data_IF_711119328135
#
_entry.id   IF_711119328135
#
_cell.length_a   1.000
_cell.length_b   1.000
_cell.length_c   1.000
_cell.angle_alpha   90.00
_cell.angle_beta   90.00
_cell.angle_gamma   90.00
#
_symmetry.space_group_name_H-M   'P 1'
#
loop_
_entity.id
_entity.type
_entity.pdbx_description
1 polymer ?
#
# COMPACT_ATOMS: atom_id res chain seq x y z
N UNK A 1 10.58 -12.84 -19.49
CA UNK A 1 11.36 -12.76 -19.17
C UNK A 1 11.06 -11.06 -18.71
N UNK A 2 12.22 -10.68 -17.79
CA UNK A 2 12.05 -9.62 -16.30
C UNK A 2 13.38 -8.95 -17.46
N UNK A 3 12.62 -7.21 -17.18
CA UNK A 3 13.25 -6.64 -17.96
C UNK A 3 13.82 -5.48 -16.64
N UNK A 4 15.02 -4.94 -16.11
CA UNK A 4 15.07 -3.90 -15.75
C UNK A 4 15.02 -2.67 -16.27
N UNK A 5 14.20 -1.68 -15.50
CA UNK A 5 14.25 -0.04 -15.66
C UNK A 5 14.49 0.60 -15.59
N UNK A 6 14.56 1.72 -15.62
CA UNK A 6 15.63 3.12 -15.03
C UNK A 6 15.42 2.99 -13.30
N UNK A 7 16.28 3.14 -12.46
CA UNK A 7 16.17 3.35 -11.07
C UNK A 7 15.58 4.64 -10.56
N UNK A 8 15.03 4.64 -9.28
CA UNK A 8 14.10 5.79 -8.94
C UNK A 8 15.37 6.21 -7.57
N UNK A 9 15.29 7.49 -7.32
CA UNK A 9 15.22 7.75 -5.95
C UNK A 9 13.89 7.91 -5.35
N UNK A 10 13.95 8.01 -4.07
CA UNK A 10 13.12 7.87 -3.36
C UNK A 10 13.22 8.73 -1.72
N UNK A 11 12.50 9.74 -1.19
CA UNK A 11 12.70 9.96 0.47
C UNK A 11 12.02 8.96 1.04
N UNK A 12 12.47 8.27 2.45
CA UNK A 12 11.82 7.56 3.18
C UNK A 12 12.36 7.34 4.42
N UNK A 13 12.08 8.23 5.53
CA UNK A 13 12.30 8.33 6.70
C UNK A 13 12.97 9.36 6.45
N UNK A 14 13.10 10.19 5.97
CA UNK A 14 14.25 11.29 5.59
C UNK A 14 15.66 10.90 5.27
N UNK A 15 15.92 9.84 4.46
CA UNK A 15 16.82 9.25 3.80
C UNK A 15 16.90 8.94 2.37
N UNK A 16 17.50 9.54 1.84
CA UNK A 16 17.46 9.17 0.16
C UNK A 16 17.54 7.85 0.03
N UNK A 17 16.95 6.78 -1.19
CA UNK A 17 17.04 5.42 -1.29
C UNK A 17 16.77 5.36 -2.83
N UNK A 18 17.74 4.31 -3.08
CA UNK A 18 18.01 4.16 -4.50
C UNK A 18 16.78 2.57 -4.78
N UNK A 19 15.87 2.91 -5.76
CA UNK A 19 14.72 2.21 -5.76
C UNK A 19 15.09 1.19 -7.28
N UNK A 20 15.35 0.16 -7.26
CA UNK A 20 15.15 -0.59 -8.37
C UNK A 20 14.20 -1.29 -8.91
N UNK A 21 13.86 -0.80 -10.11
CA UNK A 21 12.11 -0.88 -10.86
C UNK A 21 12.95 -2.07 -12.17
N UNK A 22 12.19 -2.94 -12.22
CA UNK A 22 12.38 -4.30 -12.64
C UNK A 22 10.81 -4.40 -13.47
N UNK A 23 10.09 -5.13 -14.81
CA UNK A 23 9.06 -5.40 -15.21
C UNK A 23 9.16 -6.68 -15.62
N UNK A 24 8.33 -6.95 -15.91
CA UNK A 24 7.68 -8.07 -17.19
C UNK A 24 5.97 -8.70 -17.41
N UNK A 25 6.11 -8.97 -18.57
CA UNK A 25 4.85 -9.23 -18.84
C UNK A 25 3.93 -11.05 -18.06
N UNK A 26 2.37 -11.33 -17.61
CA UNK A 26 2.16 -11.69 -17.87
C UNK A 26 2.11 -12.81 -18.77
N UNK A 27 2.25 -14.15 -18.86
CA UNK A 27 2.39 -14.75 -20.22
C UNK A 27 1.52 -14.96 -20.68
N UNK A 28 1.05 -15.17 -22.01
CA UNK A 28 0.11 -15.05 -23.00
C UNK A 28 -1.10 -13.94 -22.76
N UNK A 29 -1.25 -12.46 -21.76
CA UNK A 29 -1.77 -11.41 -21.16
C UNK A 29 -0.91 -10.13 -21.99
N UNK A 30 -1.88 -9.19 -21.20
CA UNK A 30 -0.92 -7.66 -21.93
C UNK A 30 -0.55 -6.85 -20.17
N UNK A 31 -1.15 -7.60 -19.24
CA UNK A 31 -0.67 -7.19 -18.00
C UNK A 31 0.66 -7.55 -17.72
N UNK A 32 0.75 -5.94 -17.68
CA UNK A 32 2.53 -5.47 -16.81
C UNK A 32 2.44 -5.76 -15.19
N UNK A 33 3.50 -6.48 -14.53
CA UNK A 33 3.88 -6.73 -13.38
C UNK A 33 5.22 -5.68 -13.02
N UNK A 34 4.97 -5.05 -12.54
CA UNK A 34 5.96 -4.30 -11.85
C UNK A 34 7.43 -4.65 -10.55
N UNK A 35 8.38 -4.83 -10.76
CA UNK A 35 8.74 -5.25 -8.99
C UNK A 35 9.53 -4.00 -8.70
N UNK A 36 9.72 -3.82 -7.54
CA UNK A 36 10.12 -3.00 -6.76
C UNK A 36 11.01 -3.59 -5.44
N UNK A 37 12.42 -3.28 -6.03
CA UNK A 37 13.09 -4.33 -4.94
C UNK A 37 14.27 -3.19 -3.96
N UNK A 38 13.82 -3.60 -3.05
CA UNK A 38 14.81 -2.77 -1.89
C UNK A 38 15.21 -3.79 -0.99
N UNK A 39 16.69 -3.51 -0.69
CA UNK A 39 17.23 -4.50 -0.29
C UNK A 39 17.53 -5.00 1.02
N UNK A 40 17.12 -3.58 2.14
CA UNK A 40 16.92 -3.55 3.51
C UNK A 40 15.48 -4.09 3.98
N UNK A 41 14.33 -3.58 3.31
CA UNK A 41 13.08 -3.95 3.36
C UNK A 41 12.68 -5.44 3.06
N UNK A 42 12.74 -5.82 1.85
CA UNK A 42 12.39 -6.42 1.08
C UNK A 42 13.03 -7.98 0.75
N UNK A 43 14.50 -7.75 0.29
CA UNK A 43 15.48 -8.90 0.12
C UNK A 43 15.49 -9.99 1.00
N UNK A 44 15.51 -10.04 2.34
CA UNK A 44 15.64 -10.88 3.48
C UNK A 44 13.89 -11.60 3.21
N UNK A 45 13.50 -11.90 2.84
CA UNK A 45 12.06 -12.61 2.75
C UNK A 45 12.35 -13.59 1.73
N UNK A 46 12.43 -14.92 2.64
CA UNK A 46 12.56 -15.78 2.18
C UNK A 46 11.49 -16.58 1.31
N UNK A 47 10.44 -16.52 1.96
CA UNK A 47 9.21 -17.40 1.74
C UNK A 47 7.71 -16.59 1.97
N UNK A 48 7.27 -15.51 2.99
CA UNK A 48 6.14 -15.45 3.54
C UNK A 48 6.42 -13.59 2.83
N UNK A 49 5.61 -12.82 2.46
CA UNK A 49 5.75 -11.42 2.12
C UNK A 49 5.66 -10.82 3.31
N UNK A 50 4.85 -11.11 5.03
CA UNK A 50 4.65 -10.57 6.26
C UNK A 50 4.61 -11.08 6.83
N UNK A 51 5.23 -13.00 6.70
CA UNK A 51 5.13 -13.63 7.79
C UNK A 51 6.67 -14.23 7.74
N UNK A 52 7.46 -14.51 8.90
CA UNK A 52 8.24 -15.95 9.59
C UNK A 52 7.83 -16.95 8.70
N UNK A 53 9.03 -17.91 8.29
CA UNK A 53 8.71 -19.63 8.21
C UNK A 53 7.90 -20.16 9.51
N UNK A 54 7.76 -19.52 10.30
CA UNK A 54 7.19 -20.23 12.04
C UNK A 54 5.79 -19.79 12.03
N UNK A 55 5.33 -18.48 10.99
CA UNK A 55 4.01 -18.29 10.83
C UNK A 55 3.89 -16.95 11.85
N UNK A 56 5.12 -16.33 12.43
CA UNK A 56 4.93 -14.94 13.75
C UNK A 56 4.91 -14.09 12.48
N UNK A 57 4.38 -12.80 12.28
CA UNK A 57 4.41 -11.89 12.11
C UNK A 57 5.34 -10.84 12.46
N UNK A 58 5.62 -10.30 10.87
CA UNK A 58 6.91 -9.78 11.01
C UNK A 58 6.00 -7.93 11.92
N UNK A 59 7.51 -7.64 12.95
CA UNK A 59 6.96 -6.87 13.39
C UNK A 59 7.17 -5.21 12.34
N UNK A 60 7.77 -5.38 11.72
CA UNK A 60 7.90 -3.86 10.81
C UNK A 60 7.51 -3.74 9.72
N UNK A 61 6.23 -4.96 9.34
CA UNK A 61 5.30 -4.97 8.40
C UNK A 61 4.96 -3.32 8.02
N UNK A 62 4.04 -2.73 9.18
CA UNK A 62 3.60 -1.08 8.82
C UNK A 62 4.84 -0.03 7.96
N UNK A 63 5.90 -0.47 8.17
CA UNK A 63 6.79 0.44 7.68
C UNK A 63 7.13 0.38 6.22
N UNK A 64 7.65 -1.31 5.82
CA UNK A 64 7.76 -1.73 4.86
C UNK A 64 6.70 -1.67 3.65
N UNK A 65 5.04 -1.65 4.52
CA UNK A 65 3.91 -1.44 3.27
C UNK A 65 4.01 0.04 2.92
N UNK A 66 4.44 0.93 4.08
CA UNK A 66 4.43 2.15 3.89
C UNK A 66 5.49 2.33 2.57
N UNK A 67 6.81 1.87 2.82
CA UNK A 67 7.47 1.81 1.72
C UNK A 67 6.98 1.95 0.61
N UNK A 68 6.09 0.57 0.12
CA UNK A 68 5.69 -0.10 -0.65
C UNK A 68 4.58 0.97 -1.61
N UNK A 69 3.76 1.43 -0.60
CA UNK A 69 2.78 2.32 -1.40
C UNK A 69 3.24 3.39 -1.59
N UNK A 70 4.08 4.10 -0.97
CA UNK A 70 5.17 5.31 -1.47
C UNK A 70 5.76 5.02 -2.87
N UNK A 71 6.29 3.90 -2.63
CA UNK A 71 7.49 4.02 -4.09
C UNK A 71 6.45 3.04 -5.31
N UNK A 72 5.40 2.92 -4.98
CA UNK A 72 4.25 2.33 -6.18
C UNK A 72 3.64 3.60 -6.50
N UNK A 73 3.42 4.41 -6.14
CA UNK A 73 2.64 5.71 -6.43
C UNK A 73 3.94 6.43 -7.15
N UNK A 74 5.25 6.66 -6.48
CA UNK A 74 6.27 7.48 -7.49
C UNK A 74 6.87 6.88 -8.52
N UNK A 75 6.81 5.30 -8.84
CA UNK A 75 6.94 4.66 -9.97
C UNK A 75 5.94 4.91 -11.04
N UNK A 76 4.65 5.59 -10.66
CA UNK A 76 3.56 5.47 -11.71
C UNK A 76 4.07 7.28 -12.28
N UNK A 77 4.84 7.94 -11.61
CA UNK A 77 5.20 9.37 -12.43
C UNK A 77 6.54 9.04 -13.06
N UNK A 78 7.16 8.32 -12.47
CA UNK A 78 8.65 7.80 -12.57
C UNK A 78 8.84 7.35 -14.21
N UNK A 79 7.62 6.55 -14.16
CA UNK A 79 7.75 5.63 -16.09
C UNK A 79 6.77 6.14 -16.79
N UNK A 80 5.65 7.96 -16.56
CA UNK A 80 5.41 8.39 -17.00
C UNK A 80 3.74 7.51 -17.46
N UNK A 81 3.21 6.97 -16.64
CA UNK A 81 2.31 6.13 -16.67
C UNK A 81 1.60 6.57 -15.53
N UNK A 82 -0.27 7.14 -16.26
CA UNK A 82 -0.60 7.68 -15.00
C UNK A 82 -2.62 6.69 -15.82
N UNK A 83 -2.64 5.90 -14.18
CA UNK A 83 -3.42 5.50 -14.13
C UNK A 83 -4.90 5.98 -13.84
N UNK A 84 -5.74 5.37 -14.81
CA UNK A 84 -7.45 6.18 -14.28
C UNK A 84 -7.92 5.52 -13.00
N UNK A 85 -7.35 4.76 -12.16
CA UNK A 85 -8.25 3.99 -11.36
C UNK A 85 -6.50 2.88 -10.54
N UNK A 86 -6.43 3.53 -8.97
CA UNK A 86 -6.12 2.34 -8.38
C UNK A 86 -6.38 1.18 -7.39
N UNK A 87 -6.63 0.00 -7.80
CA UNK A 87 -6.98 -1.11 -7.12
C UNK A 87 -6.39 -1.11 -5.73
N UNK A 88 -6.43 -0.72 -4.52
CA UNK A 88 -5.56 -1.11 -3.31
C UNK A 88 -6.34 -2.47 -2.72
N UNK A 89 -5.59 -3.45 -2.89
CA UNK A 89 -5.69 -4.81 -2.42
C UNK A 89 -5.52 -4.90 -0.63
N UNK A 90 -6.15 -5.11 0.27
CA UNK A 90 -6.07 -5.30 1.34
C UNK A 90 -5.19 -4.57 2.24
N UNK A 91 -5.40 -4.93 3.48
CA UNK A 91 -4.46 -4.06 4.24
C UNK A 91 -2.95 -3.61 3.88
N UNK A 92 -2.36 -4.10 3.37
CA UNK A 92 -0.86 -3.74 2.64
C UNK A 92 -0.94 -2.43 1.78
N UNK A 93 -1.82 -2.54 0.84
CA UNK A 93 -2.04 -1.64 0.10
C UNK A 93 -3.25 -0.07 0.52
N UNK A 94 -3.29 -0.42 1.92
CA UNK A 94 -4.43 1.12 2.87
C UNK A 94 -3.62 2.15 3.10
N UNK A 95 -2.10 2.47 2.70
CA UNK A 95 -1.65 4.17 2.59
C UNK A 95 -2.32 4.71 1.32
N UNK A 96 -2.49 3.73 -0.01
CA UNK A 96 -2.27 4.61 -0.90
C UNK A 96 -3.25 5.58 -1.38
N UNK A 97 -4.63 5.33 -0.80
CA UNK A 97 -6.30 6.38 -1.18
C UNK A 97 -5.15 7.36 -0.44
N UNK A 98 -5.23 8.17 1.31
CA UNK A 98 -4.35 8.78 2.32
C UNK A 98 -3.71 9.37 1.29
N UNK A 99 -2.42 8.88 0.84
CA UNK A 99 -0.80 9.24 0.34
C UNK A 99 -1.34 10.24 -1.07
N UNK A 100 -2.62 10.01 -1.97
CA UNK A 100 -2.92 10.23 -3.01
C UNK A 100 -4.00 11.75 -2.32
N UNK A 101 -4.55 11.60 -1.20
CA UNK A 101 -5.51 12.67 -0.91
C UNK A 101 -4.47 13.66 -0.02
N UNK A 102 -3.51 13.56 0.03
CA UNK A 102 -2.69 14.48 1.05
C UNK A 102 -1.20 14.82 0.44
N UNK A 103 -0.18 13.85 0.23
CA UNK A 103 1.05 14.05 -0.17
C UNK A 103 1.18 14.22 -1.61
N UNK A 104 0.39 13.61 -2.61
CA UNK A 104 0.35 14.08 -3.73
C UNK A 104 -1.04 14.66 -4.45
N UNK A 105 -1.59 15.70 -3.50
CA UNK A 105 -2.92 16.30 -4.05
C UNK A 105 -2.29 17.36 -5.09
N UNK A 106 -1.79 18.09 -4.52
CA UNK A 106 -1.04 19.15 -5.41
C UNK A 106 -0.01 19.07 -6.82
N UNK A 107 -0.16 17.71 -7.21
CA UNK A 107 1.01 17.66 -8.18
C UNK A 107 0.07 17.02 -9.29
N UNK A 108 -0.21 17.52 -10.17
CA UNK A 108 -1.33 17.26 -11.59
C UNK A 108 -0.80 16.38 -12.23
N UNK A 109 0.49 15.61 -12.06
CA UNK A 109 0.28 14.12 -12.42
C UNK A 109 -1.08 12.86 -11.69
N UNK A 110 -0.82 12.99 -10.61
CA UNK A 110 -1.75 12.76 -10.10
C UNK A 110 -3.46 13.14 -10.04
N UNK A 111 -3.46 14.29 -10.67
CA UNK A 111 -5.18 14.65 -10.20
C UNK A 111 -5.92 13.55 -11.68
N UNK A 112 -6.93 13.25 -10.70
CA UNK A 112 -8.31 12.84 -11.08
C UNK A 112 -8.18 11.39 -11.19
N UNK A 113 -6.70 10.80 -10.64
CA UNK A 113 -6.76 8.82 -10.36
C UNK A 113 -7.61 9.03 -9.13
N UNK A 114 -8.31 7.60 -9.51
CA UNK A 114 -9.64 7.35 -8.12
C UNK A 114 -9.20 5.99 -8.23
N UNK A 115 -9.16 5.95 -6.66
CA UNK A 115 -9.08 4.83 -5.91
C UNK A 115 -9.92 3.69 -5.07
N UNK A 116 -10.06 2.31 -5.60
CA UNK A 116 -10.89 1.67 -5.08
C UNK A 116 -9.70 0.65 -3.97
N UNK A 117 -10.18 0.84 -2.71
CA UNK A 117 -9.42 -0.31 -1.71
C UNK A 117 -10.41 -1.78 -1.40
N UNK A 118 -9.91 -2.63 -1.73
CA UNK A 118 -10.54 -3.97 -2.02
C UNK A 118 -10.10 -4.73 -0.31
N UNK A 119 -10.88 -4.96 0.61
CA UNK A 119 -10.84 -5.21 1.27
C UNK A 119 -11.43 -6.75 1.67
N UNK A 120 -10.30 -8.02 1.97
CA UNK A 120 -10.72 -9.64 1.87
C UNK A 120 -10.59 -9.88 3.21
N UNK A 121 -10.16 -9.02 4.04
CA UNK A 121 -9.96 -9.93 5.43
C UNK A 121 -9.72 -8.52 6.97
N UNK A 122 -10.29 -8.74 7.60
CA UNK A 122 -10.50 -8.00 9.01
C UNK A 122 -9.21 -8.74 10.26
N UNK A 123 -8.46 -8.43 9.62
CA UNK A 123 -7.51 -8.72 11.01
C UNK A 123 -6.34 -7.55 11.79
N UNK A 124 -5.73 -8.20 13.28
CA UNK A 124 -5.23 -7.05 13.66
C UNK A 124 -3.29 -6.80 12.67
N UNK A 125 -3.40 -7.12 11.75
CA UNK A 125 -2.52 -6.31 11.04
C UNK A 125 -2.54 -5.10 10.28
N UNK A 126 -3.65 -4.89 10.21
CA UNK A 126 -4.34 -3.19 9.83
C UNK A 126 -4.08 -1.95 10.38
N UNK A 127 -3.64 -2.67 12.16
CA UNK A 127 -3.31 -1.74 12.84
C UNK A 127 -1.51 -1.33 12.95
N UNK A 128 -1.33 -0.21 12.58
CA UNK A 128 -0.35 0.41 12.04
C UNK A 128 -0.16 1.56 13.01
N UNK A 129 1.29 1.25 13.36
CA UNK A 129 2.17 2.39 14.43
C UNK A 129 2.20 3.78 13.91
N UNK A 130 2.38 4.95 14.56
CA UNK A 130 2.69 6.21 14.06
C UNK A 130 3.99 5.93 13.49
N UNK A 131 4.86 5.72 13.61
CA UNK A 131 6.54 5.51 13.31
C UNK A 131 6.13 5.29 11.30
N UNK A 132 5.14 4.34 10.97
CA UNK A 132 5.07 4.25 9.20
C UNK A 132 4.41 5.52 8.83
N UNK A 133 3.52 6.21 9.42
CA UNK A 133 3.35 7.47 9.11
C UNK A 133 4.02 8.76 9.18
N UNK A 134 5.18 8.79 9.90
CA UNK A 134 6.23 9.45 9.79
C UNK A 134 6.77 9.00 8.92
N UNK A 135 6.97 7.81 8.48
CA UNK A 135 8.14 7.21 7.80
C UNK A 135 8.03 7.82 6.61
N UNK A 136 6.98 7.80 5.78
CA UNK A 136 6.16 8.33 4.55
C UNK A 136 5.37 9.90 4.52
N UNK A 137 6.10 10.78 5.33
CA UNK A 137 5.37 12.18 5.83
C UNK A 137 3.82 12.47 5.79
N UNK A 138 3.01 11.19 6.23
CA UNK A 138 1.65 11.17 6.20
C UNK A 138 1.46 11.41 7.55
N UNK A 139 0.31 12.53 7.55
CA UNK A 139 -0.56 13.19 9.00
C UNK A 139 -1.91 11.47 9.63
N UNK A 140 -1.86 11.58 10.33
CA UNK A 140 -2.98 11.02 11.13
C UNK A 140 -3.87 11.21 11.86
N UNK A 141 -5.31 10.60 11.61
CA UNK A 141 -6.18 11.27 11.90
C UNK A 141 -6.27 10.93 13.79
N UNK A 142 -5.36 9.79 14.28
CA UNK A 142 -5.73 9.35 15.25
C UNK A 142 -4.29 9.76 16.75
N UNK A 143 -4.84 9.95 17.46
CA UNK A 143 -4.43 10.80 18.44
C UNK A 143 -3.24 9.19 19.11
N UNK A 144 -3.70 8.08 18.89
CA UNK A 144 -2.99 6.71 19.27
C UNK A 144 -1.28 6.16 18.58
N UNK A 145 -1.02 5.68 19.29
CA UNK A 145 0.55 4.99 18.83
C UNK A 145 0.07 4.20 17.72
N UNK A 146 -1.28 3.23 17.95
CA UNK A 146 -1.02 2.04 16.76
C UNK A 146 -2.84 2.61 16.07
N UNK A 147 -2.47 2.84 14.33
CA UNK A 147 -4.28 3.31 14.14
C UNK A 147 -4.29 2.48 13.14
N UNK A 148 -6.05 2.41 12.84
CA UNK A 148 -6.71 1.26 12.18
C UNK A 148 -6.07 1.86 10.55
N UNK A 149 -5.12 1.45 9.87
CA UNK A 149 -5.18 1.75 8.48
C UNK A 149 -6.36 1.54 7.51
N UNK A 150 -7.09 0.44 7.85
CA UNK A 150 -8.62 0.78 7.14
C UNK A 150 -9.38 1.71 7.03
N UNK A 151 -9.26 2.38 8.75
CA UNK A 151 -10.31 3.40 8.84
C UNK A 151 -9.75 4.69 7.88
N UNK A 152 -8.50 4.94 7.26
CA UNK A 152 -7.51 5.53 6.91
C UNK A 152 -8.55 5.72 5.35
N UNK A 153 -8.03 4.34 4.98
CA UNK A 153 -7.55 3.63 3.60
C UNK A 153 -9.43 3.97 3.24
N UNK A 154 -10.54 3.73 3.77
CA UNK A 154 -12.24 3.57 3.45
C UNK A 154 -12.56 5.29 3.38
N UNK A 155 -11.94 6.24 4.59
CA UNK A 155 -12.21 7.91 4.50
C UNK A 155 -11.75 7.94 2.93
N UNK A 156 -10.53 7.68 2.81
CA UNK A 156 -9.71 8.54 1.88
C UNK A 156 -9.74 7.92 0.34
N UNK A 157 -10.53 6.87 0.01
CA UNK A 157 -11.14 6.09 -0.91
C UNK A 157 -12.14 6.62 -1.68
N UNK A 158 -11.97 6.49 -3.16
CA UNK A 158 -12.95 7.16 -3.83
C UNK A 158 -14.45 5.64 -3.53
N UNK A 159 -13.45 4.39 -3.75
CA UNK A 159 -15.07 3.38 -3.49
C UNK A 159 -14.09 2.20 -2.46
N UNK A 160 -15.08 2.28 -2.23
CA UNK A 160 -14.45 0.49 -0.80
C UNK A 160 -15.31 -0.38 -1.61
N UNK A 161 -14.59 -1.63 -1.98
CA UNK A 161 -15.27 -2.61 -2.45
C UNK A 161 -14.86 -4.61 -1.38
N UNK A 162 -16.33 -4.75 -0.48
CA UNK A 162 -15.63 -6.11 0.14
C UNK A 162 -15.85 -6.89 -0.41
N UNK A 163 -14.78 -8.29 -0.26
CA UNK A 163 -14.60 -9.71 -1.04
C UNK A 163 -14.80 -10.22 -0.10
N UNK A 164 -16.27 -10.71 0.08
CA UNK A 164 -17.13 -11.52 1.11
C UNK A 164 -17.46 -12.96 0.74
N UNK A 165 -17.63 -13.47 1.54
CA UNK A 165 -18.38 -14.79 1.14
C UNK A 165 -19.87 -15.02 1.17
N UNK A 166 -20.67 -15.62 0.77
CA UNK A 166 -22.56 -15.92 0.31
C UNK A 166 -22.78 -15.40 1.62
N UNK A 167 -22.31 -15.68 3.08
CA UNK A 167 -23.05 -14.97 4.66
C UNK A 167 -22.69 -13.95 5.00
N UNK A 168 -21.80 -12.88 4.05
CA UNK A 168 -21.49 -11.51 4.30
C UNK A 168 -20.93 -11.45 5.85
N UNK A 169 -19.84 -12.43 5.92
CA UNK A 169 -19.83 -12.25 7.35
C UNK A 169 -18.72 -11.37 7.83
N UNK A 170 -17.63 -11.20 6.38
CA UNK A 170 -16.84 -9.99 6.69
C UNK A 170 -17.46 -8.45 6.64
N UNK A 171 -18.39 -8.48 5.91
CA UNK A 171 -19.18 -6.95 5.72
C UNK A 171 -20.10 -6.83 7.24
N UNK A 172 -20.39 -8.06 7.39
CA UNK A 172 -21.33 -7.81 9.06
C UNK A 172 -20.28 -7.19 9.86
N UNK A 173 -18.78 -7.95 10.06
CA UNK A 173 -17.76 -7.26 11.28
C UNK A 173 -17.27 -5.98 10.99
N UNK A 174 -17.14 -6.07 9.66
CA UNK A 174 -16.81 -4.09 9.20
C UNK A 174 -18.15 -3.01 9.43
N UNK A 175 -18.87 -3.45 9.33
CA UNK A 175 -19.70 -2.86 10.15
C UNK A 175 -20.19 -2.55 11.48
N UNK A 176 -19.74 -3.63 12.31
CA UNK A 176 -19.76 -4.28 13.87
C UNK A 176 -17.81 -3.12 14.45
N UNK A 177 -17.53 -3.12 13.71
CA UNK A 177 -16.04 -2.18 13.88
C UNK A 177 -16.39 -0.90 14.25
N UNK A 178 -15.70 -0.53 15.44
CA UNK A 178 -16.60 0.98 15.66
C UNK A 178 -15.35 1.89 15.02
N UNK A 179 -13.58 1.29 14.60
CA UNK A 179 -13.30 2.23 14.24
C UNK A 179 -13.10 2.61 12.70
N UNK A 180 -14.21 1.66 12.05
CA UNK A 180 -14.37 1.79 10.37
C UNK A 180 -15.73 2.38 10.19
N UNK A 181 -16.60 2.92 11.61
CA UNK A 181 -17.77 3.67 11.32
C UNK A 181 -17.32 4.91 10.91
#
# INVERSE_FOLDING_TARGET
EVIRLKDMEIEFGGKNRLMNVKSAFIPETRVQVYFLQDDDYFKPLTQLLYKAKNGRILNDNDVRFALFAKVALDTLKHLYWKPDIIVCSDWQMSFVPQLLKQNYADDEFYSGIKTVSMIHSLNDFRMFSKKSYDMIDLESDSKGNLIDNYASSIKYSDHVVVVDNEKNMLEKEIKSTKSLK
#
